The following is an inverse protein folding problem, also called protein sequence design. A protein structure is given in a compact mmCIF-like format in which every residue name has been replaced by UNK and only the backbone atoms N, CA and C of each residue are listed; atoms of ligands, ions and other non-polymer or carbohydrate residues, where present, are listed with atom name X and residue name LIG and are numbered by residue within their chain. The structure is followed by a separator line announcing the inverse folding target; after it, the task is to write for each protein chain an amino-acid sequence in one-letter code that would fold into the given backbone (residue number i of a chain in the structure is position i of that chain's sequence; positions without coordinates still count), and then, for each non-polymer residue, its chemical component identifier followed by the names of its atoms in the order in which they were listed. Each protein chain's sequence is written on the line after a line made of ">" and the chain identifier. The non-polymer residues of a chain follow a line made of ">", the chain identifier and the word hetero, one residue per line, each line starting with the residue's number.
data_IF_023228528850
#
_entry.id   IF_023228528850
#
_cell.length_a   1.000
_cell.length_b   1.000
_cell.length_c   1.000
_cell.angle_alpha   90.00
_cell.angle_beta   90.00
_cell.angle_gamma   90.00
#
_symmetry.space_group_name_H-M   'P 1'
#
loop_
_entity.id
_entity.type
_entity.pdbx_description
1 polymer ?
#
# COMPACT_ATOMS: atom_id res chain seq x y z
N UNK A 1 -30.62 -24.20 10.60
CA UNK A 1 -30.79 -24.26 9.60
C UNK A 1 -29.30 -24.17 8.80
N UNK A 2 -29.00 -25.61 7.98
CA UNK A 2 -27.73 -25.91 7.30
C UNK A 2 -26.62 -24.61 6.97
N UNK A 3 -26.27 -24.01 7.33
CA UNK A 3 -25.18 -23.26 7.47
C UNK A 3 -24.47 -23.35 5.91
N UNK A 4 -24.41 -22.51 4.86
CA UNK A 4 -24.04 -22.79 3.42
C UNK A 4 -22.24 -22.85 3.60
N UNK A 5 -21.86 -24.04 3.12
CA UNK A 5 -20.25 -23.82 3.07
C UNK A 5 -19.91 -22.78 2.30
N UNK A 6 -18.72 -22.34 2.28
CA UNK A 6 -17.89 -21.56 1.70
C UNK A 6 -17.74 -22.13 0.32
N UNK A 7 -18.08 -20.92 -0.89
CA UNK A 7 -17.64 -21.21 -2.40
C UNK A 7 -16.21 -21.62 -2.70
N UNK A 8 -15.31 -20.38 -1.86
CA UNK A 8 -14.06 -20.27 -2.73
C UNK A 8 -13.03 -20.63 -1.77
N UNK A 9 -13.62 -20.24 -0.30
CA UNK A 9 -12.68 -20.24 0.85
C UNK A 9 -12.68 -21.35 2.12
N UNK A 10 -11.54 -21.68 2.39
CA UNK A 10 -11.46 -22.81 3.39
C UNK A 10 -12.21 -22.87 4.84
N UNK A 11 -12.46 -21.86 4.75
CA UNK A 11 -13.56 -20.98 5.92
C UNK A 11 -14.43 -20.47 5.83
N UNK A 12 -15.38 -20.05 6.83
CA UNK A 12 -16.25 -19.01 6.47
C UNK A 12 -15.94 -17.76 6.87
N UNK A 13 -16.35 -16.86 5.80
CA UNK A 13 -16.05 -15.21 6.30
C UNK A 13 -16.43 -14.50 7.69
N UNK A 14 -15.80 -13.46 8.58
CA UNK A 14 -16.10 -12.92 9.52
C UNK A 14 -18.05 -12.66 9.39
N UNK A 15 -18.04 -12.46 8.18
CA UNK A 15 -19.92 -12.30 7.92
C UNK A 15 -20.64 -13.32 8.45
N UNK A 16 -20.54 -14.65 8.44
CA UNK A 16 -21.40 -15.55 8.49
C UNK A 16 -21.93 -15.98 10.03
N UNK A 17 -21.18 -15.22 10.92
CA UNK A 17 -21.91 -14.76 12.18
C UNK A 17 -22.76 -13.95 12.71
N UNK A 18 -22.33 -13.42 11.93
CA UNK A 18 -23.44 -11.76 11.68
C UNK A 18 -25.01 -11.84 11.67
N UNK A 19 -25.64 -11.41 13.07
CA UNK A 19 -27.07 -11.23 13.69
C UNK A 19 -27.44 -10.51 12.38
N UNK A 20 -28.90 -10.92 11.94
CA UNK A 20 -29.51 -10.50 10.56
C UNK A 20 -29.20 -8.46 11.03
N UNK A 21 -29.38 -7.81 12.11
CA UNK A 21 -29.68 -6.46 11.82
C UNK A 21 -28.29 -5.66 11.56
N UNK A 22 -27.02 -6.24 11.98
CA UNK A 22 -25.69 -6.48 11.71
C UNK A 22 -25.23 -6.68 10.21
N UNK A 23 -25.60 -7.68 10.18
CA UNK A 23 -25.91 -7.65 8.21
C UNK A 23 -25.93 -7.11 7.38
N UNK A 24 -27.52 -6.77 7.47
CA UNK A 24 -28.35 -5.47 6.88
C UNK A 24 -27.23 -3.58 7.16
N UNK A 25 -27.19 -3.46 8.59
CA UNK A 25 -25.88 -2.72 8.63
C UNK A 25 -24.91 -2.63 7.64
N UNK A 26 -23.93 -4.10 7.63
CA UNK A 26 -23.00 -4.10 6.84
C UNK A 26 -22.98 -3.85 5.61
N UNK A 27 -24.33 -3.93 4.89
CA UNK A 27 -25.06 -3.86 3.13
C UNK A 27 -25.04 -2.25 3.23
N UNK A 28 -25.34 -1.72 3.65
CA UNK A 28 -25.42 -0.03 4.18
C UNK A 28 -24.38 0.10 4.18
N UNK A 29 -23.11 0.04 4.79
CA UNK A 29 -21.57 0.46 5.05
C UNK A 29 -21.19 0.03 3.87
N UNK A 30 -21.30 -1.29 2.98
CA UNK A 30 -21.01 -1.66 2.02
C UNK A 30 -21.24 -0.67 0.84
N UNK A 31 -22.73 -0.51 0.61
CA UNK A 31 -23.34 0.27 -0.10
C UNK A 31 -22.47 1.98 -0.40
N UNK A 32 -22.61 2.39 0.82
CA UNK A 32 -21.92 3.58 1.22
C UNK A 32 -20.71 4.05 0.77
N UNK A 33 -19.68 3.07 0.87
CA UNK A 33 -18.52 2.48 0.67
C UNK A 33 -18.24 2.57 -1.19
N UNK A 34 -18.94 1.71 -1.69
CA UNK A 34 -19.06 1.65 -3.34
C UNK A 34 -19.87 3.27 -3.60
N UNK A 35 -20.58 3.99 -3.06
CA UNK A 35 -20.84 5.18 -3.61
C UNK A 35 -19.76 6.54 -3.43
N UNK A 36 -19.34 5.86 -2.05
CA UNK A 36 -17.55 6.64 -1.46
C UNK A 36 -16.79 7.11 -2.59
N UNK A 37 -16.68 5.57 -3.04
CA UNK A 37 -15.47 5.13 -4.16
C UNK A 37 -15.94 6.12 -5.54
N UNK A 38 -16.85 6.20 -5.73
CA UNK A 38 -17.53 7.29 -7.09
C UNK A 38 -17.32 8.31 -7.07
N UNK A 39 -17.04 8.94 -5.91
CA UNK A 39 -16.35 10.18 -5.47
C UNK A 39 -15.03 10.49 -6.47
N UNK A 40 -14.29 9.52 -6.55
CA UNK A 40 -12.81 9.43 -7.83
C UNK A 40 -13.28 9.74 -9.15
N UNK A 41 -14.55 9.88 -9.40
CA UNK A 41 -14.89 10.32 -11.16
C UNK A 41 -14.87 11.89 -10.72
N UNK A 42 -15.29 11.90 -9.57
CA UNK A 42 -15.25 14.00 -9.94
C UNK A 42 -13.61 14.16 -9.13
N UNK A 43 -13.29 13.43 -8.68
CA UNK A 43 -11.40 13.65 -8.05
C UNK A 43 -10.55 14.52 -8.71
N UNK A 44 -9.89 15.61 -8.87
CA UNK A 44 -8.45 15.37 -10.11
C UNK A 44 -8.05 14.36 -9.91
N UNK A 45 -7.32 14.09 -10.79
CA UNK A 45 -6.56 12.87 -11.15
C UNK A 45 -4.88 13.74 -11.76
N UNK A 46 -3.77 13.01 -11.33
CA UNK A 46 -2.73 13.32 -11.88
C UNK A 46 -2.94 13.90 -13.69
N UNK A 47 -2.16 14.76 -14.80
CA UNK A 47 -2.66 15.18 -15.50
C UNK A 47 -2.16 13.63 -16.32
N UNK A 48 -2.90 13.37 -17.59
CA UNK A 48 -2.84 11.94 -18.28
C UNK A 48 -1.88 11.93 -18.68
N UNK A 49 -0.99 11.30 -19.14
CA UNK A 49 0.48 10.85 -19.41
C UNK A 49 0.66 11.32 -21.00
N UNK A 50 0.73 12.43 -21.38
CA UNK A 50 0.55 13.12 -22.75
C UNK A 50 0.79 11.93 -24.20
N UNK A 51 0.66 11.99 -24.71
CA UNK A 51 0.83 11.31 -26.15
C UNK A 51 1.89 11.90 -27.17
N UNK A 52 2.00 13.86 -26.75
CA UNK A 52 3.01 14.48 -26.98
C UNK A 52 4.08 13.99 -26.56
N UNK A 53 5.08 14.05 -27.44
CA UNK A 53 6.68 13.15 -27.02
C UNK A 53 7.40 14.61 -26.26
N UNK A 54 6.60 15.91 -25.79
CA UNK A 54 7.40 17.03 -25.40
C UNK A 54 6.95 16.87 -23.88
N UNK A 55 5.49 16.37 -23.54
CA UNK A 55 4.99 16.24 -22.57
C UNK A 55 5.39 15.38 -21.71
N UNK A 56 5.31 13.58 -22.83
CA UNK A 56 6.05 12.98 -22.21
C UNK A 56 7.38 12.68 -21.37
N UNK A 57 8.16 13.51 -21.75
CA UNK A 57 9.76 14.49 -21.02
C UNK A 57 9.59 14.52 -19.52
N UNK A 58 8.55 15.49 -19.92
CA UNK A 58 8.03 16.36 -18.37
C UNK A 58 7.53 15.08 -16.86
N UNK A 59 6.75 14.15 -18.08
CA UNK A 59 6.32 12.90 -16.68
C UNK A 59 7.23 12.06 -16.40
N UNK A 60 8.71 11.98 -17.56
CA UNK A 60 9.89 11.48 -17.05
C UNK A 60 10.75 11.51 -15.98
N UNK A 61 10.92 13.63 -16.02
CA UNK A 61 11.55 14.25 -15.57
C UNK A 61 12.08 13.47 -13.82
N UNK A 62 10.85 13.18 -13.22
CA UNK A 62 11.01 12.47 -12.31
C UNK A 62 12.49 10.90 -12.21
N UNK A 63 12.14 9.87 -13.08
CA UNK A 63 12.85 9.18 -13.20
C UNK A 63 14.40 9.46 -13.53
N UNK A 64 13.92 10.39 -14.32
CA UNK A 64 15.35 11.02 -14.84
C UNK A 64 16.26 11.92 -13.83
N UNK A 65 15.22 12.14 -12.78
CA UNK A 65 16.32 12.88 -11.79
C UNK A 65 16.89 12.03 -11.02
N UNK A 66 16.24 10.81 -10.37
CA UNK A 66 16.99 9.50 -9.57
C UNK A 66 18.12 9.02 -10.63
N UNK A 67 18.06 8.97 -11.36
CA UNK A 67 18.88 8.11 -12.74
C UNK A 67 20.20 9.26 -12.47
N UNK A 68 20.03 10.33 -12.35
CA UNK A 68 20.78 11.10 -12.53
C UNK A 68 22.31 11.00 -11.11
N UNK A 69 20.91 11.35 -10.66
CA UNK A 69 21.38 11.11 -9.02
C UNK A 69 22.33 10.16 -8.69
N UNK A 70 21.90 8.76 -8.96
CA UNK A 70 23.02 7.84 -8.66
C UNK A 70 24.65 7.69 -9.57
N UNK A 71 24.26 8.38 -11.16
CA UNK A 71 25.11 8.47 -11.59
C UNK A 71 26.06 9.58 -11.27
N UNK A 72 26.00 10.34 -10.97
CA UNK A 72 26.37 11.40 -9.64
C UNK A 72 26.99 11.03 -8.37
N UNK A 73 26.89 10.00 -7.72
CA UNK A 73 27.35 9.16 -6.79
C UNK A 73 28.27 8.09 -7.11
N UNK A 74 28.21 7.54 -8.64
CA UNK A 74 28.99 6.48 -9.09
C UNK A 74 29.88 7.42 -9.90
N UNK A 75 30.27 8.66 -9.94
CA UNK A 75 31.50 9.82 -10.06
C UNK A 75 31.68 9.34 -8.93
N UNK A 76 31.68 9.04 -7.41
CA UNK A 76 32.11 9.38 -6.53
C UNK A 76 32.28 10.74 -5.54
N UNK A 77 30.78 11.58 -6.37
CA UNK A 77 30.28 12.80 -5.28
C UNK A 77 29.57 12.52 -4.10
N UNK A 78 28.89 12.79 -3.05
CA UNK A 78 28.12 13.14 -2.29
C UNK A 78 26.83 13.21 -2.57
N UNK A 79 25.83 12.71 -1.75
CA UNK A 79 24.57 12.80 -2.08
C UNK A 79 23.82 13.47 -2.24
N UNK A 80 24.14 14.60 -1.01
CA UNK A 80 23.28 15.89 -0.84
C UNK A 80 23.70 16.59 -1.65
N UNK A 81 24.99 16.79 -2.35
CA UNK A 81 25.54 17.80 -2.97
C UNK A 81 24.79 17.62 -4.41
N UNK A 82 25.25 16.53 -4.93
CA UNK A 82 24.59 15.78 -5.90
C UNK A 82 22.74 16.02 -5.84
N UNK A 83 22.34 15.61 -4.91
CA UNK A 83 20.51 15.80 -5.07
C UNK A 83 20.34 17.25 -5.11
N UNK A 84 21.26 18.00 -4.49
CA UNK A 84 20.47 19.55 -4.29
C UNK A 84 20.91 20.04 -5.67
N UNK A 85 21.97 19.98 -6.65
CA UNK A 85 22.32 20.25 -7.47
C UNK A 85 20.96 19.33 -8.87
N UNK A 86 20.66 18.64 -8.80
CA UNK A 86 19.76 18.09 -9.56
C UNK A 86 18.72 18.62 -9.39
N UNK A 87 17.99 18.82 -8.01
CA UNK A 87 16.84 19.48 -7.51
C UNK A 87 16.60 20.72 -8.38
N UNK A 88 17.85 21.88 -8.05
CA UNK A 88 18.14 22.50 -8.82
C UNK A 88 17.79 23.02 -10.78
N UNK A 89 18.40 22.03 -10.86
CA UNK A 89 18.43 22.12 -12.57
C UNK A 89 17.21 21.76 -12.72
N UNK A 90 16.22 20.80 -12.16
CA UNK A 90 14.95 20.62 -12.27
C UNK A 90 13.65 21.46 -11.58
N UNK A 91 14.12 22.41 -11.36
CA UNK A 91 13.32 23.55 -10.44
C UNK A 91 12.09 23.07 -9.68
N UNK A 92 12.74 22.08 -9.00
CA UNK A 92 12.19 20.91 -7.89
C UNK A 92 12.51 21.83 -6.73
N UNK A 93 11.41 21.54 -5.42
CA UNK A 93 11.82 22.23 -4.01
C UNK A 93 12.65 21.50 -3.30
N UNK A 94 13.23 22.10 -2.97
CA UNK A 94 14.48 21.98 -1.86
C UNK A 94 14.09 21.87 -0.30
N UNK A 95 13.38 22.73 -0.01
CA UNK A 95 12.62 22.77 1.34
C UNK A 95 11.18 22.26 1.56
N UNK A 96 11.08 21.93 2.88
CA UNK A 96 11.77 21.09 4.12
C UNK A 96 13.07 20.43 3.71
N UNK A 97 13.71 19.93 4.38
CA UNK A 97 14.34 18.66 4.71
C UNK A 97 13.77 17.02 3.82
N UNK A 98 12.37 17.04 3.49
CA UNK A 98 11.43 15.81 3.29
C UNK A 98 11.28 16.13 2.08
N UNK A 99 11.98 16.90 1.41
CA UNK A 99 12.04 17.36 -0.23
C UNK A 99 13.39 16.10 -0.75
N UNK A 100 14.38 16.08 0.02
CA UNK A 100 14.76 15.07 0.13
C UNK A 100 14.85 13.91 0.24
N UNK A 101 14.93 12.78 -0.55
CA UNK A 101 14.71 11.00 -0.30
C UNK A 101 15.50 10.64 0.77
N UNK A 102 15.45 9.63 1.61
CA UNK A 102 16.66 9.14 2.11
C UNK A 102 17.55 8.34 1.48
N UNK A 103 18.87 8.96 1.36
CA UNK A 103 19.83 8.12 0.57
C UNK A 103 19.80 6.71 0.26
N UNK A 104 19.60 5.96 1.34
CA UNK A 104 19.91 4.76 1.06
C UNK A 104 19.82 3.75 0.00
N UNK A 105 18.79 4.11 -1.17
CA UNK A 105 18.31 3.25 -2.14
C UNK A 105 19.28 3.77 -3.36
N UNK A 106 19.58 5.17 -2.69
CA UNK A 106 20.55 5.71 -4.33
C UNK A 106 22.00 5.22 -4.13
N UNK A 107 22.48 5.47 -2.75
CA UNK A 107 23.76 4.81 -2.27
C UNK A 107 24.00 3.30 -2.66
N UNK A 108 22.81 2.59 -2.19
CA UNK A 108 22.64 1.06 -2.58
C UNK A 108 23.18 1.04 -3.97
N UNK A 109 22.34 1.05 -4.99
CA UNK A 109 22.47 1.67 -6.00
C UNK A 109 23.51 1.87 -7.07
N UNK A 110 24.61 3.19 -6.38
CA UNK A 110 25.62 3.42 -6.67
C UNK A 110 26.51 2.21 -6.94
N UNK A 111 26.92 1.65 -5.66
CA UNK A 111 27.57 0.59 -5.78
C UNK A 111 27.43 -0.79 -6.52
N UNK A 112 26.79 -1.01 -7.35
CA UNK A 112 26.22 -1.78 -8.27
C UNK A 112 25.83 -1.27 -9.83
N UNK A 113 25.85 -2.20 -10.78
CA UNK A 113 25.60 -1.85 -12.07
C UNK A 113 23.95 -1.84 -12.19
N UNK A 114 23.22 -1.65 -13.03
CA UNK A 114 21.78 -0.78 -13.01
C UNK A 114 21.01 -2.18 -13.26
N UNK A 115 21.65 -3.05 -14.28
CA UNK A 115 21.25 -4.37 -14.48
C UNK A 115 21.24 -5.31 -13.17
N UNK A 116 22.08 -5.15 -12.25
CA UNK A 116 22.10 -5.79 -11.05
C UNK A 116 20.98 -5.10 -10.53
N UNK A 117 20.88 -4.13 -9.66
CA UNK A 117 19.10 -3.34 -9.72
C UNK A 117 18.53 -3.80 -9.81
N UNK A 118 18.37 -3.56 -10.85
CA UNK A 118 17.26 -4.50 -11.87
C UNK A 118 16.65 -5.43 -11.73
N UNK A 119 17.49 -6.63 -11.70
CA UNK A 119 17.58 -8.11 -11.42
C UNK A 119 17.45 -8.63 -9.74
N UNK A 120 17.76 -7.64 -8.87
CA UNK A 120 17.26 -7.62 -6.77
C UNK A 120 15.55 -6.98 -7.19
N UNK A 121 15.68 -6.07 -7.80
CA UNK A 121 13.98 -5.77 -7.91
C UNK A 121 13.03 -6.90 -8.03
N UNK A 122 13.34 -7.67 -9.62
CA UNK A 122 12.85 -8.23 -10.08
C UNK A 122 12.47 -9.65 -9.00
N UNK A 123 13.49 -10.04 -8.42
CA UNK A 123 14.04 -11.01 -7.58
C UNK A 123 12.95 -10.77 -5.89
N UNK A 124 13.21 -9.44 -5.66
CA UNK A 124 12.41 -9.23 -4.79
C UNK A 124 10.66 -9.40 -4.97
N UNK A 125 10.11 -8.49 -6.28
CA UNK A 125 8.90 -8.69 -6.61
C UNK A 125 8.54 -10.43 -6.58
N UNK A 126 9.36 -11.42 -7.34
CA UNK A 126 9.04 -12.70 -7.44
C UNK A 126 9.38 -13.26 -6.05
N UNK A 127 10.23 -12.85 -4.93
CA UNK A 127 9.66 -13.02 -3.29
C UNK A 127 8.37 -12.70 -2.85
N UNK A 128 7.76 -11.50 -3.42
CA UNK A 128 6.38 -10.97 -2.73
C UNK A 128 5.70 -12.31 -3.44
N UNK A 129 5.54 -12.51 -4.29
CA UNK A 129 4.45 -13.53 -4.83
C UNK A 129 4.47 -14.55 -4.55
N UNK A 130 5.74 -15.42 -4.20
CA UNK A 130 6.06 -16.62 -3.21
C UNK A 130 6.20 -16.45 -1.60
N UNK A 131 6.14 -15.25 -1.43
CA UNK A 131 5.40 -15.25 -0.15
C UNK A 131 3.89 -15.66 0.03
N UNK A 132 3.27 -14.44 -0.64
CA UNK A 132 1.67 -14.39 -0.24
C UNK A 132 1.21 -15.29 -1.32
N UNK A 133 1.95 -16.36 -2.01
CA UNK A 133 1.04 -17.84 -2.95
C UNK A 133 1.18 -18.55 -1.62
N UNK A 134 2.31 -18.88 -0.90
CA UNK A 134 2.47 -19.81 0.38
C UNK A 134 1.51 -19.03 1.19
N UNK A 135 1.32 -18.13 1.62
CA UNK A 135 0.50 -17.33 2.50
C UNK A 135 -1.03 -17.66 2.17
N UNK A 136 -1.20 -17.89 0.85
CA UNK A 136 -2.86 -17.89 0.57
C UNK A 136 -3.46 -18.88 -0.10
N UNK A 137 -2.29 -20.17 0.09
CA UNK A 137 -2.66 -21.34 -0.66
C UNK A 137 -3.77 -21.96 0.47
N UNK A 138 -3.22 -22.04 1.75
CA UNK A 138 -4.56 -22.80 2.54
C UNK A 138 -5.35 -21.96 3.13
N UNK A 139 -5.84 -20.89 2.14
CA UNK A 139 -7.11 -20.08 2.37
C UNK A 139 -8.15 -20.65 1.20
N UNK A 140 -7.78 -20.85 0.46
CA UNK A 140 -8.58 -21.40 -0.54
C UNK A 140 -9.02 -22.81 -1.08
N UNK A 141 -9.76 -23.27 -0.82
CA UNK A 141 -10.80 -24.65 -1.16
C UNK A 141 -10.07 -25.21 -2.31
N UNK A 142 -10.03 -24.39 -3.52
CA UNK A 142 -9.79 -25.19 -4.95
C UNK A 142 -8.61 -24.33 -5.83
N UNK A 143 -8.31 -24.96 -6.89
CA UNK A 143 -7.33 -24.28 -7.04
C UNK A 143 -7.20 -22.65 -8.03
N UNK A 144 -8.34 -22.75 -8.72
CA UNK A 144 -8.91 -21.38 -9.64
C UNK A 144 -9.47 -20.49 -8.48
N UNK A 145 -9.85 -20.40 -7.21
CA UNK A 145 -9.87 -19.15 -7.05
C UNK A 145 -8.60 -19.05 -5.97
N UNK A 146 -7.66 -19.78 -6.08
CA UNK A 146 -6.12 -19.47 -5.69
C UNK A 146 -5.54 -18.83 -6.51
N UNK A 147 -5.57 -19.09 -7.62
CA UNK A 147 -4.72 -18.33 -9.49
C UNK A 147 -5.59 -17.46 -9.22
N UNK A 148 -6.66 -17.24 -9.16
CA UNK A 148 -7.42 -15.50 -9.13
C UNK A 148 -6.75 -14.86 -8.24
N UNK A 149 -6.73 -15.14 -7.16
CA UNK A 149 -5.87 -14.66 -5.98
C UNK A 149 -4.37 -14.09 -6.25
N UNK A 150 -3.73 -14.73 -6.69
CA UNK A 150 -2.27 -14.81 -7.33
C UNK A 150 -2.00 -13.47 -8.63
N UNK A 151 -3.04 -13.85 -9.54
CA UNK A 151 -3.55 -12.67 -10.49
C UNK A 151 -3.81 -11.58 -10.25
N UNK A 152 -4.18 -11.51 -9.28
CA UNK A 152 -5.18 -10.14 -8.48
C UNK A 152 -3.89 -9.68 -7.87
N UNK A 153 -2.91 -10.72 -7.32
CA UNK A 153 -1.74 -10.04 -6.57
C UNK A 153 -0.73 -9.17 -7.90
N UNK A 154 -0.40 -9.93 -8.65
CA UNK A 154 0.45 -9.27 -9.82
C UNK A 154 -0.03 -8.51 -10.80
N UNK A 155 -1.60 -8.06 -10.93
CA UNK A 155 -2.53 -7.14 -10.89
C UNK A 155 -1.96 -5.82 -10.28
N UNK A 156 -1.64 -5.96 -8.65
CA UNK A 156 -1.27 -5.02 -8.11
C UNK A 156 0.01 -4.12 -8.19
N UNK A 157 0.96 -5.40 -8.58
CA UNK A 157 2.46 -5.25 -8.97
C UNK A 157 2.11 -4.55 -10.24
N UNK A 158 1.79 -4.03 -11.01
CA UNK A 158 1.89 -4.20 -12.56
C UNK A 158 3.25 -2.73 -12.33
N UNK A 159 3.00 -1.82 -11.68
CA UNK A 159 4.32 -0.76 -11.67
C UNK A 159 5.69 -1.60 -11.22
N UNK A 160 5.65 -2.44 -10.70
CA UNK A 160 7.04 -3.00 -10.11
C UNK A 160 7.69 -3.94 -10.56
N UNK A 161 7.48 -4.10 -12.03
CA UNK A 161 8.36 -4.77 -12.71
C UNK A 161 8.67 -3.73 -14.06
N UNK A 162 8.66 -2.51 -14.13
CA UNK A 162 8.73 -1.88 -14.78
C UNK A 162 10.09 -1.38 -14.57
N UNK A 163 11.51 -1.84 -15.69
CA UNK A 163 12.58 -1.77 -15.43
C UNK A 163 13.15 -0.08 -14.77
N UNK A 164 12.33 0.56 -15.73
CA UNK A 164 12.39 2.05 -15.89
C UNK A 164 12.26 2.98 -14.27
N UNK A 165 11.07 2.24 -13.74
CA UNK A 165 11.44 2.65 -11.96
C UNK A 165 12.02 1.81 -10.98
N UNK A 166 13.34 1.57 -11.51
CA UNK A 166 14.23 0.71 -10.52
C UNK A 166 14.67 1.86 -9.49
N UNK A 167 14.60 2.87 -10.05
CA UNK A 167 15.26 4.53 -8.91
C UNK A 167 14.21 4.88 -8.26
N UNK A 168 12.97 4.46 -8.52
CA UNK A 168 11.67 4.71 -7.48
C UNK A 168 11.53 4.28 -6.23
N UNK A 169 11.40 5.17 -4.96
CA UNK A 169 11.69 4.55 -4.02
C UNK A 169 10.77 3.56 -3.38
N UNK A 170 9.36 4.19 -3.73
CA UNK A 170 7.98 3.21 -3.55
C UNK A 170 7.73 2.31 -3.64
N UNK A 171 8.50 1.99 -5.28
CA UNK A 171 8.38 0.67 -5.75
C UNK A 171 8.89 -0.59 -5.18
N UNK A 172 10.52 -0.35 -4.43
CA UNK A 172 11.08 -0.73 -3.59
C UNK A 172 9.90 -0.77 -1.96
N UNK A 173 9.60 0.19 -1.80
CA UNK A 173 9.17 0.53 -0.35
C UNK A 173 7.48 -0.45 -0.59
N UNK A 174 7.04 -0.33 -0.50
CA UNK A 174 5.80 -1.06 -1.33
C UNK A 174 6.05 -2.59 -1.27
N UNK A 175 7.18 -3.01 -2.39
CA UNK A 175 7.34 -4.12 -2.07
C UNK A 175 7.73 -4.96 -0.71
N UNK A 176 8.40 -4.21 -0.26
CA UNK A 176 9.23 -4.71 1.32
C UNK A 176 7.69 -4.60 2.08
N UNK A 177 7.21 -3.52 2.22
CA UNK A 177 5.74 -3.59 3.15
C UNK A 177 4.80 -4.77 2.26
N UNK A 178 4.09 -5.27 1.16
CA UNK A 178 3.99 -6.31 0.74
C UNK A 178 4.38 -7.85 1.45
N UNK A 179 5.85 -7.65 1.17
CA UNK A 179 6.68 -8.82 1.55
C UNK A 179 6.61 -9.23 3.34
N UNK A 180 6.65 -8.14 3.86
CA UNK A 180 6.90 -7.58 5.59
C UNK A 180 4.91 -8.54 5.87
N UNK A 181 4.43 -7.88 5.13
CA UNK A 181 2.68 -8.57 5.42
C UNK A 181 2.95 -9.68 5.24
N UNK A 182 3.13 -10.36 4.61
CA UNK A 182 2.63 -12.41 3.80
C UNK A 182 4.00 -12.61 5.22
N UNK A 183 4.89 -12.56 5.05
CA UNK A 183 5.93 -13.28 6.15
C UNK A 183 5.71 -13.21 7.47
N UNK A 184 4.96 -11.99 7.94
CA UNK A 184 4.58 -11.99 9.34
C UNK A 184 3.81 -13.01 9.95
N UNK A 185 4.18 -13.95 11.23
CA UNK A 185 3.24 -14.61 11.89
C UNK A 185 3.55 -14.53 13.02
N UNK A 186 2.68 -15.10 14.07
CA UNK A 186 2.19 -15.02 15.08
C UNK A 186 3.30 -14.75 16.14
N UNK A 187 4.23 -16.26 16.01
CA UNK A 187 5.07 -16.73 16.41
C UNK A 187 6.13 -16.55 16.08
N UNK A 188 6.84 -16.04 14.74
CA UNK A 188 7.95 -15.52 14.30
C UNK A 188 7.47 -14.13 13.49
N UNK A 189 7.89 -12.86 13.68
CA UNK A 189 7.67 -11.79 13.69
C UNK A 189 8.85 -10.85 12.98
N UNK A 190 10.19 -11.52 13.32
CA UNK A 190 11.66 -10.67 13.23
C UNK A 190 11.74 -10.00 11.53
N UNK A 191 11.58 -11.57 11.20
CA UNK A 191 11.49 -10.99 9.71
C UNK A 191 10.74 -9.58 8.59
N UNK A 192 9.27 -9.63 9.73
CA UNK A 192 8.75 -8.69 9.21
C UNK A 192 9.25 -7.32 9.67
N UNK A 193 9.62 -7.28 10.60
CA UNK A 193 10.07 -6.03 10.95
C UNK A 193 11.48 -5.95 10.35
N UNK A 194 12.30 -6.53 9.78
CA UNK A 194 13.43 -6.19 9.13
C UNK A 194 12.86 -5.94 7.93
N UNK A 195 11.90 -6.22 7.18
CA UNK A 195 11.85 -5.66 6.14
C UNK A 195 10.93 -4.62 6.18
N UNK A 196 10.12 -4.40 7.29
CA UNK A 196 9.53 -3.20 7.65
C UNK A 196 10.43 -2.05 7.81
N UNK A 197 11.79 -2.35 8.46
CA UNK A 197 12.81 -1.14 8.98
C UNK A 197 13.08 -1.05 7.12
N UNK A 198 13.62 -1.80 6.54
CA UNK A 198 14.42 -1.44 4.73
C UNK A 198 13.24 -1.01 4.33
N UNK A 199 12.19 -0.82 4.15
CA UNK A 199 10.78 -0.52 3.54
C UNK A 199 11.12 1.23 4.22
N UNK A 200 11.19 1.19 5.57
CA UNK A 200 11.48 2.82 5.77
C UNK A 200 12.56 3.48 5.64
N UNK A 201 13.71 2.97 5.46
CA UNK A 201 15.05 3.11 5.35
C UNK A 201 15.66 3.86 3.85
N UNK A 202 14.92 3.20 2.87
CA UNK A 202 14.87 3.58 1.57
C UNK A 202 13.43 4.68 1.66
N UNK A 203 12.35 4.22 2.15
CA UNK A 203 11.49 5.82 2.09
C UNK A 203 10.51 5.89 3.53
N UNK A 204 10.83 7.08 3.35
CA UNK A 204 10.27 7.68 4.81
C UNK A 204 9.20 7.35 5.16
N UNK A 205 8.35 7.59 3.94
CA UNK A 205 7.13 7.51 4.53
C UNK A 205 6.39 5.90 4.67
N UNK A 206 7.21 4.64 4.34
CA UNK A 206 6.74 3.42 5.24
C UNK A 206 6.96 3.73 6.54
N UNK A 207 7.05 4.45 7.16
CA UNK A 207 6.99 4.62 8.53
C UNK A 207 5.96 4.48 9.10
N UNK A 208 4.83 4.92 8.51
CA UNK A 208 3.68 4.45 8.77
C UNK A 208 3.16 3.43 8.90
N UNK A 209 3.48 2.08 7.96
CA UNK A 209 3.19 0.78 8.34
C UNK A 209 3.89 0.78 9.26
N UNK A 210 5.19 0.76 9.78
CA UNK A 210 5.45 0.94 10.81
C UNK A 210 5.09 1.01 12.16
N UNK A 211 4.56 1.96 11.83
CA UNK A 211 4.06 2.58 13.17
C UNK A 211 2.44 1.81 13.59
N UNK A 212 1.74 1.90 12.15
CA UNK A 212 0.30 0.76 12.37
C UNK A 212 0.85 -0.33 12.81
N UNK A 213 2.17 -1.02 12.27
CA UNK A 213 2.21 -2.56 13.11
C UNK A 213 2.33 -2.76 14.54
N UNK A 214 3.28 -1.74 14.94
CA UNK A 214 3.63 -1.43 16.06
C UNK A 214 2.06 -0.88 17.08
N UNK A 215 1.37 0.18 16.66
CA UNK A 215 -0.12 0.50 17.54
C UNK A 215 -0.45 -0.90 17.54
N UNK A 216 -0.76 -2.19 16.62
CA UNK A 216 -1.85 -3.05 16.53
C UNK A 216 -1.01 -3.89 17.60
N UNK A 217 0.39 -4.43 17.52
CA UNK A 217 0.90 -5.12 18.18
C UNK A 217 0.76 -4.58 20.01
N UNK A 218 0.77 -3.69 20.18
CA UNK A 218 0.45 -2.81 21.30
C UNK A 218 -1.09 -3.16 21.86
N UNK A 219 -1.80 -3.03 20.96
CA UNK A 219 -3.91 -3.24 21.14
C UNK A 219 -3.69 -4.56 21.10
N UNK A 220 -3.15 -5.62 20.79
CA UNK A 220 -2.82 -6.92 20.73
C UNK A 220 -2.21 -7.68 21.69
N UNK A 221 -1.93 -6.90 22.76
CA UNK A 221 -1.27 -7.25 23.80
C UNK A 221 0.19 -7.76 23.50
N UNK A 222 0.52 -8.15 22.72
CA UNK A 222 2.03 -8.62 22.03
C UNK A 222 2.89 -7.53 22.23
N UNK A 223 3.26 -7.93 23.63
CA UNK A 223 4.92 -6.91 23.79
C UNK A 223 5.80 -7.09 23.47
N UNK A 224 6.59 -8.27 23.20
CA UNK A 224 7.86 -8.57 22.23
C UNK A 224 7.95 -7.71 20.76
N UNK A 225 6.42 -8.32 20.22
CA UNK A 225 6.53 -7.71 18.87
C UNK A 225 6.19 -6.31 19.00
N UNK A 226 5.80 -5.80 19.76
CA UNK A 226 4.94 -4.18 19.82
C UNK A 226 6.63 -3.55 19.78
N UNK A 227 7.39 -4.31 20.72
CA UNK A 227 8.76 -3.33 21.47
C UNK A 227 9.74 -3.45 20.18
N UNK A 228 9.64 -4.61 18.95
CA UNK A 228 10.89 -4.89 17.54
C UNK A 228 9.75 -3.96 16.80
N UNK A 229 8.88 -3.38 16.91
CA UNK A 229 8.25 -2.29 15.52
C UNK A 229 9.02 -1.22 16.49
N UNK A 230 8.73 -0.91 17.43
CA UNK A 230 9.26 0.34 18.77
C UNK A 230 10.77 0.88 18.07
N UNK A 231 11.28 -0.47 18.40
CA UNK A 231 12.79 -0.17 17.70
C UNK A 231 13.32 0.14 16.62
N UNK A 232 12.37 -0.57 15.66
CA UNK A 232 12.55 -0.07 14.46
C UNK A 232 12.36 1.01 14.06
N UNK A 233 11.66 1.58 14.37
CA UNK A 233 10.73 3.06 14.53
C UNK A 233 11.97 3.88 15.20
N UNK A 234 12.20 3.59 16.33
CA UNK A 234 13.17 4.06 17.09
C UNK A 234 14.77 4.60 16.46
N UNK A 235 15.05 3.56 15.45
CA UNK A 235 16.09 3.79 14.73
C UNK A 235 16.00 5.06 13.47
N UNK A 236 14.51 4.89 12.74
CA UNK A 236 14.61 6.06 12.25
C UNK A 236 14.86 7.31 12.71
N UNK A 237 14.60 8.12 13.93
CA UNK A 237 15.17 9.25 14.69
C UNK A 237 16.40 9.68 14.43
N UNK A 238 17.69 8.92 14.96
CA UNK A 238 18.56 9.56 14.64
C UNK A 238 18.95 9.64 12.44
N UNK A 239 18.69 8.54 12.22
CA UNK A 239 18.68 8.73 10.21
C UNK A 239 18.31 9.98 9.86
N UNK A 240 17.03 10.46 10.51
CA UNK A 240 15.94 11.43 10.07
C UNK A 240 16.75 12.49 10.51
N UNK A 241 17.47 12.75 12.10
CA UNK A 241 17.80 13.92 12.54
C UNK A 241 19.49 14.19 11.45
N UNK A 242 20.28 13.03 11.25
CA UNK A 242 21.39 13.28 10.68
C UNK A 242 21.14 13.20 9.03
N UNK A 243 19.67 12.91 8.47
CA UNK A 243 19.61 13.69 6.72
C UNK A 243 19.54 14.85 6.91
N UNK A 244 17.97 15.32 7.97
CA UNK A 244 18.01 16.80 7.72
C UNK A 244 19.13 17.93 8.08
N UNK A 245 20.05 17.50 8.94
CA UNK A 245 21.40 18.28 9.65
C UNK A 245 22.18 18.21 8.26
N UNK A 246 22.03 17.40 7.54
CA UNK A 246 23.20 17.23 6.45
C UNK A 246 21.92 17.99 4.98
N UNK A 247 20.96 17.51 4.93
CA UNK A 247 20.49 19.03 4.26
C UNK A 247 20.50 20.19 4.43
N UNK A 248 20.60 20.49 5.41
CA UNK A 248 20.35 22.08 5.96
C UNK A 248 22.19 22.35 5.50
N UNK A 249 22.84 21.59 5.52
CA UNK A 249 24.49 21.86 4.46
C UNK A 249 24.48 22.25 3.31
N UNK A 250 23.32 21.63 2.56
CA UNK A 250 23.13 22.36 1.29
C UNK A 250 22.29 22.65 0.42
N UNK A 251 21.34 23.44 1.16
CA UNK A 251 20.01 23.94 1.10
C UNK A 251 20.52 25.73 1.72
N UNK A 252 20.29 26.59 0.68
CA UNK A 252 19.85 28.17 0.88
C UNK A 252 18.73 28.34 0.74
N UNK A 253 18.19 29.33 1.96
CA UNK A 253 17.63 30.50 1.73
C UNK A 253 16.61 31.02 0.82
N UNK A 254 17.28 30.87 -0.92
CA UNK A 254 17.04 31.35 -1.72
C UNK A 254 16.06 30.27 -2.55
N UNK A 255 16.42 28.78 -2.03
CA UNK A 255 15.93 27.84 -2.82
C UNK A 255 14.32 27.39 -2.44
N UNK A 256 14.21 27.12 -3.92
CA UNK A 256 12.29 26.75 -3.56
C UNK A 256 11.90 25.92 -2.84
N UNK A 257 10.84 26.22 -1.79
CA UNK A 257 9.97 25.61 -0.97
C UNK A 257 8.80 24.96 -1.26
N UNK A 258 8.81 24.05 -0.67
CA UNK A 258 7.58 23.03 -1.16
C UNK A 258 6.25 23.66 -0.77
N UNK A 259 4.96 23.77 -1.73
CA UNK A 259 4.17 24.05 -1.23
C UNK A 259 3.09 23.32 0.19
N UNK A 260 4.09 22.38 0.60
CA UNK A 260 3.65 21.39 1.80
C UNK A 260 2.22 20.46 1.57
N UNK A 261 1.78 20.00 2.76
CA UNK A 261 0.97 18.55 2.42
C UNK A 261 -0.47 18.96 2.84
N UNK A 262 -1.21 20.30 2.40
CA UNK A 262 -1.98 21.04 2.42
C UNK A 262 -3.38 20.14 1.07
N UNK A 263 -3.34 18.96 0.65
CA UNK A 263 -4.04 18.60 -0.98
C UNK A 263 -5.65 18.65 -0.44
N UNK A 264 -5.84 18.16 0.47
CA UNK A 264 -6.91 18.03 1.44
C UNK A 264 -8.04 17.28 -0.22
N UNK A 265 -7.57 16.42 -0.99
CA UNK A 265 -8.30 16.14 -1.60
C UNK A 265 -9.32 14.82 -1.70
N UNK A 266 -9.62 14.31 -0.45
CA UNK A 266 -10.38 13.68 0.11
C UNK A 266 -10.47 12.24 -0.36
N UNK A 267 -11.57 11.64 -0.20
CA UNK A 267 -11.49 9.54 -0.44
C UNK A 267 -11.65 9.52 -1.83
N UNK A 268 -11.88 9.92 -2.65
CA UNK A 268 -12.09 9.90 -4.02
C UNK A 268 -10.57 9.68 -4.62
N UNK A 269 -9.88 10.33 -3.88
CA UNK A 269 -8.29 10.81 -4.62
C UNK A 269 -7.82 9.44 -4.05
N UNK A 270 -7.76 8.93 -2.85
CA UNK A 270 -7.22 7.64 -2.82
C UNK A 270 -7.39 6.86 -3.64
N UNK A 271 -8.82 6.64 -4.15
CA UNK A 271 -9.59 5.33 -4.84
C UNK A 271 -8.76 5.84 -6.07
N UNK A 272 -9.04 6.96 -6.85
CA UNK A 272 -7.81 7.27 -8.02
C UNK A 272 -6.45 6.94 -8.01
N UNK A 273 -5.83 7.14 -7.35
CA UNK A 273 -4.58 6.75 -7.02
C UNK A 273 -4.58 5.07 -6.89
N UNK A 274 -5.22 4.43 -5.83
CA UNK A 274 -4.93 3.07 -6.27
C UNK A 274 -5.70 2.39 -7.65
N UNK A 275 -6.57 2.93 -8.25
CA UNK A 275 -7.11 3.07 -10.10
C UNK A 275 -5.57 2.92 -10.19
N UNK A 276 -4.78 3.98 -10.53
CA UNK A 276 -3.56 4.14 -11.51
C UNK A 276 -2.28 3.66 -11.15
N UNK A 277 -2.56 3.42 -10.18
CA UNK A 277 -1.25 2.39 -9.51
C UNK A 277 -1.26 1.08 -9.50
N UNK A 278 -2.31 0.37 -9.91
CA UNK A 278 -2.69 -1.31 -10.60
C UNK A 278 -3.39 -1.67 -11.64
N UNK A 279 -3.45 -2.36 -12.09
CA UNK A 279 -3.90 -3.13 -13.49
C UNK A 279 -5.32 -2.45 -13.15
N UNK A 280 -5.94 -1.81 -12.67
CA UNK A 280 -7.46 -1.14 -12.48
C UNK A 280 -7.38 0.10 -13.68
N UNK A 281 -5.71 0.33 -14.09
CA UNK A 281 -5.45 1.65 -14.70
C UNK A 281 -6.27 1.26 -15.99
N UNK A 282 -6.30 -0.05 -16.47
CA UNK A 282 -7.06 -0.69 -18.05
C UNK A 282 -8.49 -0.56 -17.69
N UNK A 283 -9.09 -0.31 -17.14
CA UNK A 283 -10.81 -0.58 -16.78
C UNK A 283 -11.45 0.97 -16.47
N UNK A 284 -12.28 1.28 -17.18
CA UNK A 284 -13.49 2.23 -17.06
C UNK A 284 -13.15 2.61 -15.84
N UNK A 285 -12.91 4.03 -15.11
CA UNK A 285 -12.74 4.38 -13.67
C UNK A 285 -13.93 4.71 -12.81
N UNK A 286 -14.84 4.32 -13.49
CA UNK A 286 -16.36 3.64 -12.55
C UNK A 286 -16.03 2.80 -12.25
N UNK A 287 -15.40 1.49 -13.38
CA UNK A 287 -15.38 -0.04 -12.58
C UNK A 287 -14.31 -0.09 -12.37
N UNK A 288 -12.83 0.83 -11.97
CA UNK A 288 -12.20 1.11 -11.44
C UNK A 288 -12.44 1.40 -9.92
N UNK A 289 -12.89 2.29 -9.48
CA UNK A 289 -13.42 2.88 -8.29
C UNK A 289 -14.03 1.54 -7.75
N UNK A 290 -15.19 1.17 -8.43
CA UNK A 290 -15.48 0.18 -7.49
C UNK A 290 -15.30 -0.85 -6.81
N UNK A 291 -14.13 -1.35 -7.88
CA UNK A 291 -13.32 -2.51 -7.56
C UNK A 291 -12.05 -2.52 -6.64
N UNK A 292 -12.02 -0.86 -6.19
CA UNK A 292 -11.60 -0.66 -5.19
C UNK A 292 -12.28 -0.81 -3.86
N UNK A 293 -13.13 -0.20 -3.85
CA UNK A 293 -14.40 -0.34 -2.53
C UNK A 293 -14.12 -1.92 -2.57
N UNK A 294 -14.75 -2.71 -3.20
CA UNK A 294 -14.98 -4.04 -3.14
C UNK A 294 -13.41 -5.01 -2.82
N UNK A 295 -12.60 -4.59 -3.19
CA UNK A 295 -10.95 -5.26 -2.80
C UNK A 295 -11.04 -4.79 -0.99
N UNK A 296 -11.20 -3.53 -0.56
CA UNK A 296 -11.26 -3.23 0.55
C UNK A 296 -12.25 -4.13 1.66
N UNK A 297 -13.31 -4.28 1.08
CA UNK A 297 -14.75 -4.84 1.49
C UNK A 297 -14.21 -6.51 1.82
N UNK A 298 -13.72 -7.02 0.66
CA UNK A 298 -12.94 -8.18 0.25
C UNK A 298 -11.89 -8.74 1.59
N UNK A 299 -11.39 -7.71 2.15
CA UNK A 299 -10.32 -7.83 3.27
C UNK A 299 -11.13 -7.51 3.88
N UNK A 300 -12.12 -7.42 4.83
CA UNK A 300 -12.69 -7.07 5.79
C UNK A 300 -13.89 -8.80 5.80
N UNK A 301 -13.54 -9.54 5.08
CA UNK A 301 -14.39 -10.73 5.11
C UNK A 301 -13.33 -11.68 5.63
N UNK A 302 -12.16 -11.68 5.20
CA UNK A 302 -11.51 -12.55 5.83
C UNK A 302 -10.84 -12.75 7.20
N UNK A 303 -10.83 -14.19 8.14
CA UNK A 303 -11.43 -13.62 9.48
C UNK A 303 -10.10 -13.66 10.12
N UNK A 304 -8.66 -14.04 9.12
CA UNK A 304 -7.45 -13.73 10.06
C UNK A 304 -6.80 -12.67 10.37
N UNK A 305 -6.23 -12.29 11.46
CA UNK A 305 -5.12 -11.34 11.99
C UNK A 305 -4.49 -10.62 10.95
N UNK A 306 -3.67 -11.08 10.08
CA UNK A 306 -3.27 -10.85 8.78
C UNK A 306 -4.45 -9.67 8.22
N UNK A 307 -5.67 -10.19 7.98
CA UNK A 307 -6.31 -9.09 7.31
C UNK A 307 -6.54 -7.97 8.04
N UNK A 308 -6.60 -7.91 9.13
CA UNK A 308 -6.82 -6.77 10.35
C UNK A 308 -5.56 -5.85 9.52
N UNK A 309 -4.43 -6.05 10.10
CA UNK A 309 -2.36 -5.56 9.83
C UNK A 309 -3.14 -4.66 8.26
N UNK A 310 -3.47 -5.67 7.71
CA UNK A 310 -3.56 -4.96 5.58
C UNK A 310 -4.88 -3.85 5.70
N UNK A 311 -5.75 -4.10 6.31
CA UNK A 311 -6.88 -3.15 6.16
C UNK A 311 -6.17 -1.41 7.09
N UNK A 312 -5.64 -1.85 8.52
CA UNK A 312 -5.14 -0.58 9.13
C UNK A 312 -4.42 0.03 8.18
N UNK A 313 -2.99 -0.99 7.74
CA UNK A 313 -2.08 -0.20 6.70
C UNK A 313 -2.79 0.40 5.38
N UNK A 314 -3.62 -0.25 4.82
CA UNK A 314 -4.88 0.47 4.05
C UNK A 314 -5.16 2.22 3.96
N UNK A 315 -5.94 1.78 5.23
CA UNK A 315 -6.88 2.51 6.21
C UNK A 315 -5.77 3.72 6.25
N UNK A 316 -5.06 3.80 6.66
CA UNK A 316 -3.43 4.95 7.16
C UNK A 316 -3.32 5.74 5.91
N UNK A 317 -2.65 4.53 5.00
CA UNK A 317 -2.00 5.40 3.85
C UNK A 317 -3.50 6.14 2.92
N UNK A 318 -4.58 5.53 3.00
CA UNK A 318 -5.50 5.94 2.36
C UNK A 318 -6.10 7.76 3.27
N UNK A 319 -6.23 7.25 4.63
CA UNK A 319 -6.31 8.76 5.25
C UNK A 319 -5.05 9.84 5.05
N UNK A 320 -3.67 9.05 4.69
CA UNK A 320 -2.45 9.81 4.26
C UNK A 320 -2.99 11.09 2.55
N UNK A 321 -3.36 9.91 1.88
CA UNK A 321 -3.05 10.27 0.38
C UNK A 321 -4.90 11.34 0.19
N UNK A 322 -6.01 11.28 1.14
CA UNK A 322 -7.13 11.92 0.89
C UNK A 322 -6.94 13.16 2.07
N UNK A 323 -6.16 13.01 3.29
CA UNK A 323 -6.19 14.18 3.43
C UNK A 323 -4.50 15.07 3.31
N UNK A 324 -3.78 14.37 2.93
CA UNK A 324 -2.60 15.18 2.64
C UNK A 324 -1.67 15.47 1.29
N UNK A 325 -2.62 14.12 0.73
CA UNK A 325 -2.38 14.10 -0.87
C UNK A 325 -2.21 15.52 -2.03
N UNK A 326 -1.72 15.12 -2.87
CA UNK A 326 -1.31 16.37 -3.84
C UNK A 326 -1.90 15.56 -4.88
N UNK A 327 -2.20 15.87 -5.94
CA UNK A 327 -2.11 15.25 -7.32
C UNK A 327 -0.79 14.98 -8.04
N UNK A 328 0.25 14.76 -7.37
CA UNK A 328 1.85 15.36 -7.86
C UNK A 328 2.27 13.91 -7.17
N UNK A 329 1.19 13.74 -5.83
CA UNK A 329 1.92 12.66 -4.71
C UNK A 329 1.11 11.33 -4.84
N UNK A 330 0.31 11.08 -5.55
CA UNK A 330 -0.09 9.81 -6.33
C UNK A 330 0.32 8.48 -6.18
N UNK A 331 1.84 8.77 -6.62
CA UNK A 331 2.77 7.58 -5.93
C UNK A 331 2.69 6.89 -4.62
N UNK A 332 2.16 7.59 -3.78
CA UNK A 332 2.28 6.78 -2.08
C UNK A 332 1.68 5.94 -1.99
N UNK A 333 0.22 5.61 -3.20
CA UNK A 333 -0.13 4.57 -3.61
C UNK A 333 0.55 3.33 -3.58
N UNK A 334 1.84 3.25 -4.13
CA UNK A 334 2.51 2.64 -4.65
C UNK A 334 3.09 1.67 -3.30
N UNK A 335 2.91 2.26 -2.21
CA UNK A 335 2.99 1.84 -1.02
C UNK A 335 2.28 0.64 -0.37
N UNK A 336 1.48 0.42 -1.15
CA UNK A 336 0.13 -0.57 -0.69
C UNK A 336 -0.29 -1.16 -1.66
N UNK A 337 0.08 -0.86 -3.28
CA UNK A 337 -0.72 -1.43 -3.94
C UNK A 337 -0.55 -2.84 -4.47
N UNK A 338 0.96 -3.90 -4.36
CA UNK A 338 1.20 -5.12 -4.41
C UNK A 338 0.12 -6.10 -4.08
N UNK A 339 -0.35 -5.19 -2.32
CA UNK A 339 -1.24 -6.35 -1.76
C UNK A 339 -2.70 -6.39 -1.76
N UNK A 340 -2.76 -4.71 -2.54
CA UNK A 340 -4.37 -4.33 -2.21
C UNK A 340 -5.35 -5.75 -2.74
N UNK A 341 -5.37 -5.81 -4.42
CA UNK A 341 -6.67 -6.10 -5.18
C UNK A 341 -6.03 -7.43 -4.45
N UNK A 342 -5.55 -8.19 -3.87
CA UNK A 342 -5.65 -9.80 -3.35
C UNK A 342 -7.27 -9.66 -2.17
N UNK A 343 -7.88 -8.65 -2.00
CA UNK A 343 -9.22 -8.54 -0.99
C UNK A 343 -10.09 -8.85 -2.31
N UNK A 344 -9.83 -8.68 -3.11
CA UNK A 344 -11.68 -9.00 -4.43
C UNK A 344 -11.40 -10.76 -4.15
N UNK A 345 -10.34 -11.74 -4.38
CA UNK A 345 -10.76 -12.48 -3.87
C UNK A 345 -11.26 -13.32 -2.90
N UNK A 346 -11.77 -12.33 -1.83
CA UNK A 346 -12.57 -12.63 -0.65
C UNK A 346 -14.05 -12.58 -1.05
N UNK A 347 -14.52 -11.53 -2.09
CA UNK A 347 -15.74 -11.12 -1.91
C UNK A 347 -16.90 -11.82 -2.71
N UNK A 348 -16.49 -13.25 -3.13
CA UNK A 348 -17.68 -13.68 -4.03
C UNK A 348 -17.93 -14.50 -2.27
N UNK A 349 -17.19 -15.11 -1.62
CA UNK A 349 -17.69 -14.91 -0.36
C UNK A 349 -18.56 -14.58 1.08
N UNK A 350 -17.70 -13.26 1.03
CA UNK A 350 -18.37 -12.30 1.79
C UNK A 350 -19.27 -11.65 1.34
N UNK A 351 -19.96 -11.50 0.06
CA UNK A 351 -20.88 -10.99 -0.34
C UNK A 351 -22.11 -11.77 0.43
N UNK A 352 -22.06 -13.24 -0.30
CA UNK A 352 -22.79 -14.57 0.04
C UNK A 352 -23.16 -14.32 1.43
N UNK A 353 -21.87 -14.39 2.45
CA UNK A 353 -22.19 -14.52 3.98
C UNK A 353 -23.03 -13.31 4.25
N UNK A 354 -22.87 -12.10 4.38
CA UNK A 354 -23.31 -10.89 4.29
C UNK A 354 -24.84 -11.35 4.25
N UNK A 355 -25.41 -11.07 2.40
CA UNK A 355 -26.85 -11.36 2.29
C UNK A 355 -27.64 -12.37 2.79
N UNK A 356 -26.70 -13.69 3.17
CA UNK A 356 -27.23 -14.89 3.54
C UNK A 356 -27.87 -14.38 4.96
N UNK A 357 -26.60 -13.87 5.65
CA UNK A 357 -26.74 -13.22 7.44
C UNK A 357 -28.16 -12.02 7.18
N UNK A 358 -28.36 -11.22 6.36
CA UNK A 358 -29.20 -10.32 6.34
C UNK A 358 -30.37 -11.05 6.04
N UNK A 359 -30.88 -11.78 5.36
CA UNK A 359 -31.95 -12.39 5.13
C UNK A 359 -32.53 -13.91 6.48
N UNK A 360 -31.56 -13.90 7.16
CA UNK A 360 -31.81 -14.45 8.54
C UNK A 360 -33.11 -13.96 9.14
N UNK A 361 -34.84 -14.68 8.99
CA UNK A 361 -35.68 -13.91 10.01
C UNK A 361 -35.82 -14.25 11.31
N UNK A 362 -35.89 -13.26 12.27
CA UNK A 362 -36.23 -14.03 13.87
C UNK A 362 -37.48 -14.95 13.98
N UNK A 363 -36.52 -16.44 14.46
CA UNK A 363 -37.99 -16.91 14.48
C UNK A 363 -38.12 -16.18 16.08
N UNK A 364 -38.90 -16.44 16.96
CA UNK A 364 -39.50 -15.81 18.37
C UNK A 364 -39.93 -17.39 18.26
N UNK A 365 -39.03 -17.75 19.11
CA UNK A 365 -39.42 -19.81 19.93
C UNK A 365 -40.58 -19.04 21.18
N UNK A 366 -41.76 -19.49 20.82
CA UNK A 366 -42.59 -19.22 21.87
C UNK A 366 -42.35 -20.73 22.32
N UNK A 367 -42.03 -19.99 23.55
CA UNK A 367 -41.80 -21.64 25.01
C UNK A 367 -43.95 -21.07 25.39
N UNK A 368 -44.47 -22.17 24.78
CA UNK A 368 -45.85 -22.59 25.68
C UNK A 368 -45.45 -22.95 26.93
N UNK A 369 -45.90 -22.54 27.93
CA UNK A 369 -45.41 -22.62 29.18
C UNK A 369 -46.63 -23.43 29.57
N UNK A 370 -46.31 -24.84 29.36
CA UNK A 370 -47.01 -25.99 30.00
C UNK A 370 -47.28 -26.11 31.34
N UNK A 371 -48.63 -25.20 31.89
CA UNK A 371 -49.66 -25.44 33.18
C UNK A 371 -49.48 -24.36 33.97
#
# INVERSE_FOLDING_TARGET
>A
MASTAPWWLTQRTRFAVLSPQRARIGLGLLALLLAACLTALATPGPPPASRDPAKAAEDRADVLLYESIVAGLRDGRGYYEVTATALRRGDYPLRPFVTFRLPTLAVVQSAMPTRVAIAMLYLLAAGVVLAWAIRLRPVFRRPPPFAIALVLLIGGMAAFVQAELVHFHEVWAGLLIALSLSVRRDDRFAHAIGFGLMAMLIRETAALYVLVMAALALIEGRRREALGWSLALAVMVPVVAAHAWAVAQVVDATDPASPGWTGLLGFGFFVKTMSISTALAIAPGWCSALLVGLALFGWTAWPGGLARRALMTFAAYGMLLSLFGRVDTFYWGLMIAPSFLIGLAFVPDGLKDLITAAGRRRRITVTRGLR
#
